data_IF_716377594079
#
_entry.id   IF_716377594079
#
_cell.length_a   1.000
_cell.length_b   1.000
_cell.length_c   1.000
_cell.angle_alpha   90.00
_cell.angle_beta   90.00
_cell.angle_gamma   90.00
#
_symmetry.space_group_name_H-M   'P 1'
#
loop_
_entity.id
_entity.type
_entity.pdbx_description
1 polymer ?
#
# COMPACT_ATOMS: atom_id res chain seq x y z
N UNK A 1 -15.37 -41.93 -19.51
CA UNK A 1 -14.86 -40.77 -19.71
C UNK A 1 -15.50 -39.37 -18.92
N UNK A 2 -14.85 -38.73 -18.11
CA UNK A 2 -15.54 -37.58 -17.34
C UNK A 2 -14.67 -36.74 -17.11
N UNK A 3 -14.64 -35.54 -17.86
CA UNK A 3 -15.31 -34.42 -17.08
C UNK A 3 -14.92 -32.95 -17.39
N UNK A 4 -16.30 -32.67 -17.90
CA UNK A 4 -16.59 -31.57 -18.68
C UNK A 4 -15.30 -30.26 -18.18
N UNK A 5 -14.78 -29.54 -18.92
CA UNK A 5 -14.17 -28.03 -19.20
C UNK A 5 -15.03 -27.06 -18.61
N UNK A 6 -15.42 -26.87 -17.14
CA UNK A 6 -16.18 -26.09 -16.10
C UNK A 6 -15.09 -25.15 -16.00
N UNK A 7 -15.60 -23.81 -16.86
CA UNK A 7 -14.80 -22.33 -16.68
C UNK A 7 -15.22 -21.85 -14.92
N UNK A 8 -15.26 -22.97 -13.84
CA UNK A 8 -15.30 -21.87 -13.00
C UNK A 8 -13.97 -20.89 -11.98
N UNK A 9 -14.82 -19.79 -12.49
CA UNK A 9 -14.06 -18.59 -11.59
C UNK A 9 -14.34 -19.13 -10.22
N UNK A 10 -13.31 -18.92 -9.88
CA UNK A 10 -12.91 -19.50 -7.98
C UNK A 10 -13.76 -19.10 -7.13
N UNK A 11 -14.78 -20.01 -6.69
CA UNK A 11 -15.32 -20.16 -4.99
C UNK A 11 -14.75 -18.51 -4.44
N UNK A 12 -16.08 -17.73 -4.05
CA UNK A 12 -15.76 -16.52 -3.13
C UNK A 12 -14.56 -16.88 -2.19
N UNK A 13 -14.95 -17.57 -1.40
CA UNK A 13 -13.83 -17.67 -0.33
C UNK A 13 -12.42 -18.58 -1.14
N UNK A 14 -12.39 -18.93 -1.82
CA UNK A 14 -10.58 -19.35 -2.88
C UNK A 14 -10.27 -18.10 -2.92
N UNK A 15 -10.81 -17.24 -3.76
CA UNK A 15 -10.73 -15.92 -4.19
C UNK A 15 -9.94 -14.72 -2.88
N UNK A 16 -10.79 -14.92 -1.91
CA UNK A 16 -10.40 -13.78 -1.16
C UNK A 16 -8.90 -14.58 -0.20
N UNK A 17 -9.29 -15.78 0.20
CA UNK A 17 -7.62 -16.57 0.58
C UNK A 17 -6.52 -16.17 -0.64
N UNK A 18 -6.28 -16.09 -1.63
CA UNK A 18 -5.88 -15.28 -2.43
C UNK A 18 -5.07 -14.06 -2.10
N UNK A 19 -6.57 -13.49 -2.41
CA UNK A 19 -6.10 -11.94 -1.80
C UNK A 19 -5.18 -12.04 -0.88
N UNK A 20 -5.44 -12.22 0.29
CA UNK A 20 -5.44 -12.44 1.93
C UNK A 20 -4.21 -12.54 1.74
N UNK A 21 -3.35 -13.94 1.23
CA UNK A 21 -2.02 -14.42 0.60
C UNK A 21 -0.88 -13.71 0.03
N UNK A 22 -1.36 -12.64 -1.00
CA UNK A 22 -0.96 -11.53 -1.37
C UNK A 22 -0.49 -10.36 -0.47
N UNK A 23 -1.69 -9.85 -0.29
CA UNK A 23 -1.77 -8.76 1.00
C UNK A 23 -0.82 -8.97 2.18
N UNK A 24 -0.50 -10.04 2.29
CA UNK A 24 0.59 -10.45 3.58
C UNK A 24 1.97 -10.76 2.85
N UNK A 25 2.36 -10.19 2.03
CA UNK A 25 3.33 -10.75 0.82
C UNK A 25 4.05 -12.20 0.51
N UNK A 26 3.22 -12.98 0.54
CA UNK A 26 2.96 -14.41 -0.20
C UNK A 26 3.00 -14.20 -1.80
N UNK A 27 4.15 -14.80 -2.48
CA UNK A 27 4.43 -14.05 -3.82
C UNK A 27 3.14 -15.22 -4.25
N UNK A 28 3.14 -14.94 -5.57
CA UNK A 28 1.74 -15.80 -6.54
C UNK A 28 2.77 -17.34 -6.89
N UNK A 29 3.93 -17.49 -6.73
CA UNK A 29 4.41 -19.06 -7.08
C UNK A 29 4.35 -19.49 -5.65
N UNK A 30 4.34 -18.93 -4.52
CA UNK A 30 4.30 -19.46 -2.68
C UNK A 30 2.67 -19.74 -3.20
N UNK A 31 1.47 -19.36 -3.41
CA UNK A 31 0.34 -19.30 -3.18
C UNK A 31 0.05 -20.04 -4.07
N UNK A 32 0.60 -20.17 -5.08
CA UNK A 32 -0.04 -21.52 -6.20
C UNK A 32 0.40 -22.64 -5.60
N UNK A 33 1.47 -23.05 -4.91
CA UNK A 33 1.96 -24.07 -4.36
C UNK A 33 1.19 -24.60 -3.30
N UNK A 34 0.82 -23.29 -1.96
CA UNK A 34 0.21 -23.75 -0.81
C UNK A 34 -1.68 -24.13 -1.52
N UNK A 35 -1.83 -23.33 -2.32
CA UNK A 35 -3.19 -23.77 -2.83
C UNK A 35 -3.68 -24.75 -3.88
N UNK A 36 -2.36 -25.58 -4.22
CA UNK A 36 -2.38 -26.49 -5.61
C UNK A 36 -3.55 -25.78 -6.77
N UNK A 37 -3.25 -25.13 -6.89
CA UNK A 37 -3.97 -24.53 -8.07
C UNK A 37 -2.47 -23.40 -9.50
N UNK A 38 -2.51 -23.61 -10.37
CA UNK A 38 -1.98 -23.17 -11.00
C UNK A 38 -2.23 -21.35 -11.57
N UNK A 39 -0.76 -20.99 -11.21
CA UNK A 39 -0.67 -19.86 -11.16
C UNK A 39 -1.27 -18.89 -12.14
N UNK A 40 -1.55 -18.82 -12.95
CA UNK A 40 -2.56 -18.44 -14.53
C UNK A 40 -3.92 -17.66 -13.80
N UNK A 41 -4.31 -18.99 -12.85
CA UNK A 41 -5.58 -18.75 -12.89
C UNK A 41 -6.13 -17.43 -11.95
N UNK A 42 -5.02 -16.72 -11.10
CA UNK A 42 -5.28 -16.09 -10.06
C UNK A 42 -5.65 -14.66 -11.32
N UNK A 43 -6.65 -14.03 -9.81
CA UNK A 43 -7.34 -12.60 -10.25
C UNK A 43 -6.22 -11.45 -10.20
N UNK A 44 -6.55 -11.23 -11.33
CA UNK A 44 -5.51 -9.70 -11.91
C UNK A 44 -5.76 -8.81 -10.17
N UNK A 45 -4.77 -8.62 -9.74
CA UNK A 45 -4.38 -7.97 -8.57
C UNK A 45 -4.49 -6.19 -8.62
N UNK A 46 -4.43 -6.09 -10.01
CA UNK A 46 -4.65 -4.50 -10.37
C UNK A 46 -5.82 -4.10 -10.18
N UNK A 47 -6.86 -4.87 -10.03
CA UNK A 47 -8.12 -4.18 -9.11
C UNK A 47 -7.99 -3.60 -7.83
N UNK A 48 -7.12 -4.35 -7.46
CA UNK A 48 -7.11 -3.90 -5.91
C UNK A 48 -6.25 -2.72 -5.92
N UNK A 49 -7.07 -1.61 -5.00
CA UNK A 49 -6.42 -0.50 -4.02
C UNK A 49 -6.95 -0.05 -3.02
N UNK A 50 -5.91 -0.21 -2.51
CA UNK A 50 -5.56 -0.47 -1.24
C UNK A 50 -6.22 1.58 -0.58
N UNK A 51 -6.59 1.80 0.25
CA UNK A 51 -6.52 2.89 0.68
C UNK A 51 -5.53 3.76 0.81
N UNK A 52 -5.53 4.84 0.57
CA UNK A 52 -4.32 5.80 0.66
C UNK A 52 -4.14 6.24 2.30
N UNK A 53 -5.14 6.49 2.54
CA UNK A 53 -5.93 7.04 3.97
C UNK A 53 -6.26 5.77 5.08
N UNK A 54 -5.50 5.93 5.87
CA UNK A 54 -6.38 5.07 6.86
C UNK A 54 -7.79 5.47 7.63
N UNK A 55 -8.84 4.28 7.90
CA UNK A 55 -9.91 4.53 7.99
C UNK A 55 -10.11 4.45 9.35
N UNK A 56 -8.63 4.12 10.43
CA UNK A 56 -9.10 3.62 11.34
C UNK A 56 -8.71 5.43 12.26
N UNK A 57 -8.56 5.89 11.60
CA UNK A 57 -8.34 7.59 12.73
C UNK A 57 -9.29 8.28 11.97
N UNK A 58 -10.28 8.94 12.54
CA UNK A 58 -11.34 9.87 12.36
C UNK A 58 -10.87 11.40 11.99
N UNK A 59 -11.05 12.07 10.98
CA UNK A 59 -10.69 13.24 10.60
C UNK A 59 -10.96 14.13 11.36
N UNK A 60 -10.23 15.14 11.65
CA UNK A 60 -10.35 15.84 12.79
C UNK A 60 -9.80 15.66 14.23
N UNK A 61 -9.33 14.55 13.80
CA UNK A 61 -8.00 13.98 15.66
C UNK A 61 -6.95 14.43 15.66
N UNK A 62 -6.42 14.97 16.38
CA UNK A 62 -4.85 15.42 16.80
C UNK A 62 -4.53 14.05 16.49
N UNK A 63 -3.14 14.01 15.63
CA UNK A 63 -2.39 12.76 15.34
C UNK A 63 -1.01 13.66 15.62
N UNK A 64 -0.06 12.92 15.94
CA UNK A 64 1.60 13.51 16.06
C UNK A 64 2.26 12.60 14.92
N UNK A 65 2.34 13.45 13.69
CA UNK A 65 2.73 12.46 12.92
C UNK A 65 4.00 12.67 12.54
N UNK A 66 5.11 11.66 12.35
CA UNK A 66 6.11 11.13 12.00
C UNK A 66 5.77 11.24 10.03
N UNK A 67 6.59 11.99 9.51
CA UNK A 67 6.61 11.72 7.93
C UNK A 67 8.01 11.44 7.38
N UNK A 68 7.90 10.27 7.53
CA UNK A 68 9.17 9.62 7.00
C UNK A 68 9.35 9.50 5.63
N UNK A 69 10.07 10.04 4.82
CA UNK A 69 10.76 9.33 3.52
C UNK A 69 11.44 8.07 3.41
N UNK A 70 10.64 7.12 4.19
CA UNK A 70 11.56 5.60 4.21
C UNK A 70 12.68 5.43 2.95
N UNK A 71 14.02 4.49 3.41
CA UNK A 71 14.34 3.72 2.07
C UNK A 71 13.70 2.82 1.52
N UNK A 72 12.73 1.99 1.74
CA UNK A 72 11.78 1.58 0.61
C UNK A 72 11.24 2.47 -0.32
N UNK A 73 11.74 1.23 -1.42
CA UNK A 73 11.62 1.97 -2.83
C UNK A 73 11.25 0.47 -3.56
N UNK A 74 10.87 0.47 -4.59
CA UNK A 74 10.75 -0.58 -5.75
C UNK A 74 10.35 -0.12 -7.45
N UNK A 75 10.87 -0.85 -8.11
CA UNK A 75 10.62 -1.06 -9.58
C UNK A 75 9.54 -1.37 -9.89
N UNK A 76 8.65 -0.47 -10.48
CA UNK A 76 7.37 -0.90 -11.24
C UNK A 76 7.45 -1.07 -12.96
N UNK A 77 7.94 -2.38 -13.36
CA UNK A 77 7.21 -2.68 -15.02
C UNK A 77 8.77 -2.80 -15.40
N UNK A 78 9.66 -1.60 -14.96
CA UNK A 78 11.36 -1.54 -15.66
C UNK A 78 11.91 -0.72 -14.65
N UNK A 79 13.22 -0.52 -14.85
CA UNK A 79 13.98 -0.08 -13.44
C UNK A 79 13.72 1.23 -13.69
N UNK A 80 13.61 2.09 -14.98
CA UNK A 80 13.42 3.44 -15.15
C UNK A 80 12.16 3.75 -14.06
N UNK A 81 11.48 2.47 -14.05
CA UNK A 81 10.12 3.08 -13.11
C UNK A 81 10.37 2.95 -11.27
N UNK A 82 11.26 3.65 -11.04
CA UNK A 82 11.59 3.60 -9.86
C UNK A 82 10.27 4.11 -8.86
N UNK A 83 9.90 3.64 -7.75
CA UNK A 83 8.20 4.11 -6.79
C UNK A 83 9.00 4.14 -5.24
N UNK A 84 8.90 5.08 -4.80
CA UNK A 84 9.20 5.15 -3.23
C UNK A 84 8.11 5.37 -2.63
N UNK A 85 7.89 4.89 -1.45
CA UNK A 85 6.96 5.28 -0.35
C UNK A 85 6.79 6.29 0.13
N UNK A 86 6.17 7.26 0.48
CA UNK A 86 6.16 8.31 1.35
C UNK A 86 4.96 8.07 2.53
N UNK A 87 4.38 7.87 3.67
CA UNK A 87 3.85 7.62 4.31
C UNK A 87 3.95 8.51 5.87
N UNK A 88 2.60 8.75 6.52
CA UNK A 88 2.36 9.65 7.57
C UNK A 88 2.54 8.46 8.65
N UNK A 89 2.96 8.69 9.92
CA UNK A 89 3.17 7.77 11.00
C UNK A 89 2.51 8.39 12.09
N UNK A 90 1.78 8.08 12.66
CA UNK A 90 1.07 8.35 14.22
C UNK A 90 1.99 7.40 15.02
N UNK A 91 2.84 8.42 15.64
CA UNK A 91 3.56 7.48 16.92
C UNK A 91 2.85 6.96 18.27
N UNK A 92 2.33 7.72 18.58
CA UNK A 92 1.15 7.39 19.34
C UNK A 92 0.17 6.55 19.34
N UNK A 93 -0.56 6.09 17.79
CA UNK A 93 -0.87 4.90 17.72
C UNK A 93 -0.43 4.26 16.99
N UNK A 94 0.49 4.26 17.00
CA UNK A 94 1.55 3.16 15.81
C UNK A 94 0.42 2.90 14.69
N UNK A 95 0.24 3.63 14.00
CA UNK A 95 -0.59 3.49 12.96
C UNK A 95 -0.10 4.28 11.76
N UNK A 96 -0.02 3.80 10.56
CA UNK A 96 0.24 4.51 9.43
C UNK A 96 -1.33 5.49 8.75
N UNK A 97 -0.93 7.02 8.98
CA UNK A 97 -2.19 7.94 8.81
C UNK A 97 -2.45 7.94 7.67
N UNK A 98 -1.65 8.05 6.71
CA UNK A 98 -1.96 8.30 5.26
C UNK A 98 -0.44 8.10 4.74
N UNK A 99 -0.66 7.63 2.79
CA UNK A 99 0.89 6.75 2.36
C UNK A 99 0.36 7.46 1.03
N UNK A 100 1.55 7.45 0.00
CA UNK A 100 1.86 7.50 -1.45
C UNK A 100 2.80 6.98 -1.81
N UNK A 101 2.53 6.03 -3.44
CA UNK A 101 3.90 5.72 -4.01
C UNK A 101 4.10 6.56 -5.09
N UNK A 102 5.38 7.17 -5.06
CA UNK A 102 5.53 8.16 -6.24
C UNK A 102 7.19 8.01 -6.26
N UNK A 103 7.44 9.18 -7.48
CA UNK A 103 9.01 9.71 -7.61
C UNK A 103 9.14 10.35 -6.51
N UNK A 104 10.65 9.93 -6.09
CA UNK A 104 11.75 10.99 -5.28
C UNK A 104 11.24 12.28 -5.43
N UNK A 105 10.12 12.73 -5.08
CA UNK A 105 9.89 14.59 -5.82
C UNK A 105 9.23 15.48 -4.41
N UNK A 106 8.69 16.49 -4.71
CA UNK A 106 8.41 17.51 -3.70
C UNK A 106 6.15 17.14 -4.37
N UNK A 107 6.52 16.67 -5.71
CA UNK A 107 4.65 16.84 -6.07
C UNK A 107 4.63 15.56 -5.56
N UNK A 108 5.65 14.76 -5.07
CA UNK A 108 4.73 13.36 -4.38
C UNK A 108 4.44 13.59 -2.75
N UNK A 109 5.87 14.77 -2.32
CA UNK A 109 4.95 14.83 -0.89
C UNK A 109 3.89 15.99 -0.47
N UNK A 110 3.55 16.49 -1.87
CA UNK A 110 2.88 17.24 -1.71
C UNK A 110 1.27 16.80 -1.52
N UNK A 111 1.21 15.53 -2.66
CA UNK A 111 0.24 14.93 -2.55
C UNK A 111 0.05 13.69 -1.25
N UNK A 112 1.13 13.16 -0.28
CA UNK A 112 0.87 12.82 0.64
C UNK A 112 0.29 14.11 1.91
N UNK A 113 0.84 15.60 1.68
CA UNK A 113 0.26 16.40 2.36
C UNK A 113 -1.34 16.61 2.68
N UNK A 114 -1.25 16.96 1.08
CA UNK A 114 -3.25 16.87 0.94
C UNK A 114 -3.68 15.88 1.33
N UNK A 115 -3.65 14.42 1.49
CA UNK A 115 -4.32 13.90 2.19
C UNK A 115 -4.28 13.64 3.35
N UNK A 116 -3.12 14.97 4.33
CA UNK A 116 -3.18 14.88 5.76
C UNK A 116 -4.34 15.67 6.26
N UNK A 117 -4.37 16.59 5.22
CA UNK A 117 -5.16 18.20 5.68
C UNK A 117 -6.61 18.13 6.33
N UNK A 118 -6.99 16.59 6.38
CA UNK A 118 -8.04 17.20 7.08
C UNK A 118 -7.63 16.07 8.69
N UNK A 119 -7.02 16.52 9.23
CA UNK A 119 -6.35 15.96 10.19
C UNK A 119 -5.41 17.10 10.95
N UNK A 120 -5.84 16.73 12.25
CA UNK A 120 -4.57 18.16 12.79
C UNK A 120 -3.43 17.41 13.30
N UNK A 121 -2.62 17.58 12.30
CA UNK A 121 -1.02 17.48 12.65
C UNK A 121 -0.15 18.34 13.34
N UNK A 122 -0.04 18.00 14.40
CA UNK A 122 0.58 18.86 15.91
C UNK A 122 2.00 19.10 15.73
N UNK A 123 2.89 17.56 14.98
CA UNK A 123 4.16 18.01 14.89
C UNK A 123 4.44 16.93 13.52
N UNK A 124 5.69 17.86 12.72
CA UNK A 124 6.09 17.03 11.78
C UNK A 124 7.52 16.74 12.14
N UNK A 125 7.91 15.61 12.22
CA UNK A 125 9.28 14.69 12.52
C UNK A 125 9.75 14.45 10.43
N UNK A 126 10.66 14.73 10.30
CA UNK A 126 11.45 14.19 9.15
C UNK A 126 12.96 13.52 9.31
N UNK A 127 13.21 12.21 9.45
CA UNK A 127 14.20 11.67 9.39
C UNK A 127 15.43 12.26 8.30
N UNK A 128 16.95 12.43 9.20
CA UNK A 128 17.63 13.46 8.56
C UNK A 128 17.15 15.19 8.25
N UNK A 129 18.02 15.75 8.77
CA UNK A 129 17.75 17.30 9.10
C UNK A 129 17.90 18.26 8.22
N UNK A 130 17.78 17.72 6.63
CA UNK A 130 17.34 18.23 5.69
C UNK A 130 16.08 18.63 5.55
N UNK A 131 15.55 19.93 5.57
CA UNK A 131 14.14 20.08 5.90
C UNK A 131 13.88 20.41 4.45
N UNK A 132 13.18 19.58 3.75
CA UNK A 132 12.32 20.00 2.64
C UNK A 132 11.27 20.05 3.28
N UNK A 133 11.21 21.81 3.80
CA UNK A 133 10.43 22.32 4.37
C UNK A 133 9.13 22.96 3.22
N UNK A 134 7.82 22.46 3.44
CA UNK A 134 6.96 22.70 2.69
C UNK A 134 6.48 24.02 3.19
N UNK A 135 7.16 25.25 2.42
CA UNK A 135 7.05 26.65 2.99
C UNK A 135 5.23 26.90 3.00
#
# INVERSE_FOLDING_TARGET
MATAVHLHRFSPGTHQKIIDMAMNGVGCRATARIMALASTRFPPFKKLRPQSVTSRIQPGSDVIVCAEMDEQWGYVGAKSRQRWLFYAYDRLRKTVVAHVFGERTMATLGRLMSLLSPFDVVIWMTEAGRCMNPA
#
